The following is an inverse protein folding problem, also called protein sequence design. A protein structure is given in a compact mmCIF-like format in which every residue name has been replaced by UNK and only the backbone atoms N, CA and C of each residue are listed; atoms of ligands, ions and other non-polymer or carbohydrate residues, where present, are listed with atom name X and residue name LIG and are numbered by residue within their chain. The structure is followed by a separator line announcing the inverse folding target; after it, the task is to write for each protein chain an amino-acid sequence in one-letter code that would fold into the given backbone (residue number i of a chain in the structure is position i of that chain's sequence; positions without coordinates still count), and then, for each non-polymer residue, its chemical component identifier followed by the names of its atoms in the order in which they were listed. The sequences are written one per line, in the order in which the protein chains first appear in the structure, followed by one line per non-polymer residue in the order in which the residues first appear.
data_IF_475274572251
#
_entry.id   IF_475274572251
#
_cell.length_a   1.000
_cell.length_b   1.000
_cell.length_c   1.000
_cell.angle_alpha   90.00
_cell.angle_beta   90.00
_cell.angle_gamma   90.00
#
_symmetry.space_group_name_H-M   'P 1'
#
loop_
_entity.id
_entity.type
_entity.pdbx_description
1 polymer ?
#
# COMPACT_ATOMS: atom_id res chain seq x y z
N UNK A 1 1.41 38.69 -6.77
CA UNK A 1 2.28 38.74 -5.76
C UNK A 1 1.19 38.10 -5.19
N UNK A 2 1.22 36.26 -4.87
CA UNK A 2 0.39 35.50 -3.82
C UNK A 2 1.25 34.37 -3.62
N UNK A 3 1.58 34.46 -2.14
CA UNK A 3 2.14 33.43 -1.14
C UNK A 3 1.09 32.30 -1.68
N UNK A 4 1.99 31.05 -2.32
CA UNK A 4 1.19 29.94 -2.09
C UNK A 4 2.34 29.25 -1.18
N UNK A 5 1.23 28.92 0.01
CA UNK A 5 2.16 27.69 0.89
C UNK A 5 2.51 26.39 0.78
N UNK A 6 4.37 26.87 0.69
CA UNK A 6 5.37 25.99 0.03
C UNK A 6 5.10 24.02 0.83
N UNK A 7 3.86 24.12 1.37
CA UNK A 7 3.98 22.47 2.36
C UNK A 7 3.34 21.17 1.30
N UNK A 8 2.80 21.51 0.34
CA UNK A 8 2.34 20.05 -0.46
C UNK A 8 2.47 20.16 -1.91
N UNK A 9 2.65 21.36 -2.48
CA UNK A 9 2.20 21.59 -4.34
C UNK A 9 3.32 21.14 -4.74
N UNK A 10 4.64 21.09 -3.94
CA UNK A 10 5.79 20.14 -4.27
C UNK A 10 5.64 18.80 -5.04
N UNK A 11 5.12 17.91 -4.66
CA UNK A 11 4.77 16.37 -5.04
C UNK A 11 4.20 15.75 -6.36
N UNK A 12 3.10 16.98 -6.54
CA UNK A 12 2.27 16.61 -7.94
C UNK A 12 2.70 17.46 -8.92
N UNK A 13 3.60 18.42 -8.66
CA UNK A 13 4.22 19.78 -9.86
C UNK A 13 5.61 18.80 -10.19
N UNK A 14 6.03 18.08 -9.89
CA UNK A 14 7.28 17.49 -9.95
C UNK A 14 6.90 16.26 -10.43
N UNK A 15 6.17 15.36 -10.29
CA UNK A 15 5.56 14.54 -10.78
C UNK A 15 4.82 14.69 -12.06
N UNK A 16 4.39 16.02 -12.22
CA UNK A 16 3.53 16.15 -13.83
C UNK A 16 4.45 16.90 -14.76
N UNK A 17 5.55 17.26 -14.51
CA UNK A 17 6.72 17.39 -15.29
C UNK A 17 7.81 16.57 -15.62
N UNK A 18 7.92 15.75 -14.53
CA UNK A 18 8.67 14.32 -14.66
C UNK A 18 7.44 13.61 -15.74
N UNK A 19 6.48 13.44 -15.80
CA UNK A 19 5.67 12.60 -16.21
C UNK A 19 5.12 13.27 -17.64
N UNK A 20 5.25 14.42 -17.94
CA UNK A 20 5.12 15.25 -19.46
C UNK A 20 6.45 15.34 -19.71
N UNK A 21 7.74 15.56 -19.03
CA UNK A 21 8.95 14.64 -19.86
C UNK A 21 9.08 13.73 -20.47
N UNK A 22 8.27 12.98 -19.27
CA UNK A 22 8.54 11.21 -20.02
C UNK A 22 7.59 11.17 -21.41
N UNK A 23 6.73 11.81 -21.28
CA UNK A 23 5.35 11.93 -22.28
C UNK A 23 6.34 12.75 -24.25
N UNK A 24 6.76 13.61 -23.35
CA UNK A 24 7.55 14.39 -24.43
C UNK A 24 9.02 13.54 -24.72
N UNK A 25 9.49 12.61 -24.41
CA UNK A 25 10.01 12.07 -25.05
C UNK A 25 9.56 10.51 -25.49
N UNK A 26 8.89 9.88 -25.59
CA UNK A 26 8.11 8.77 -26.17
C UNK A 26 7.78 9.82 -27.31
N UNK A 27 7.49 10.93 -27.00
CA UNK A 27 6.73 11.56 -28.15
C UNK A 27 7.79 11.65 -29.68
N UNK A 28 8.82 11.92 -29.30
CA UNK A 28 10.28 12.67 -30.00
C UNK A 28 10.83 11.12 -30.25
N UNK A 29 10.98 9.94 -29.88
CA UNK A 29 11.37 8.74 -29.70
C UNK A 29 10.81 7.79 -30.46
N UNK A 30 8.95 8.07 -30.99
CA UNK A 30 7.88 6.74 -31.26
C UNK A 30 8.63 6.24 -32.04
N UNK A 31 9.07 6.41 -32.82
CA UNK A 31 9.92 5.49 -33.94
C UNK A 31 10.73 4.24 -33.40
N UNK A 32 11.23 4.43 -32.55
CA UNK A 32 12.83 4.17 -31.75
C UNK A 32 12.17 2.63 -30.92
N UNK A 33 10.97 2.72 -30.84
CA UNK A 33 10.08 1.48 -30.44
C UNK A 33 10.39 1.21 -28.98
N UNK A 34 12.13 1.55 -28.32
CA UNK A 34 12.37 1.50 -26.89
C UNK A 34 13.50 2.68 -26.60
N UNK A 35 13.33 3.07 -25.34
CA UNK A 35 14.79 4.09 -24.95
C UNK A 35 15.22 3.54 -24.01
N UNK A 36 16.81 3.86 -24.23
CA UNK A 36 17.57 3.79 -22.76
C UNK A 36 18.47 4.87 -22.64
N UNK A 37 18.29 5.59 -21.40
CA UNK A 37 18.85 6.84 -20.44
C UNK A 37 19.51 6.11 -19.26
N UNK A 38 20.31 7.14 -19.04
CA UNK A 38 20.75 6.78 -17.02
C UNK A 38 20.12 7.90 -16.46
N UNK A 39 20.14 6.89 -15.45
CA UNK A 39 19.21 8.47 -14.59
C UNK A 39 20.34 7.36 -13.13
N UNK A 40 20.72 8.72 -13.21
CA UNK A 40 22.06 8.70 -11.97
C UNK A 40 23.49 7.25 -12.50
N UNK A 41 23.48 6.59 -11.79
CA UNK A 41 24.57 5.34 -12.26
C UNK A 41 24.01 4.12 -12.44
N UNK A 42 22.72 3.92 -12.84
CA UNK A 42 21.65 3.12 -13.72
C UNK A 42 21.31 3.51 -15.34
N UNK A 43 21.60 2.16 -15.60
CA UNK A 43 20.55 2.83 -17.02
C UNK A 43 19.34 1.93 -17.05
N UNK A 44 18.41 3.06 -17.64
CA UNK A 44 17.02 2.51 -17.14
C UNK A 44 16.57 2.53 -18.69
N UNK A 45 15.64 1.34 -19.25
CA UNK A 45 15.47 0.92 -20.04
C UNK A 45 13.91 1.39 -20.46
N UNK A 46 13.14 2.33 -21.27
CA UNK A 46 12.17 2.82 -21.36
C UNK A 46 11.02 2.04 -22.41
N UNK A 47 10.05 1.11 -22.31
CA UNK A 47 9.37 0.49 -23.07
C UNK A 47 7.92 1.39 -22.97
N UNK A 48 7.51 1.43 -24.66
CA UNK A 48 6.25 2.30 -24.46
C UNK A 48 5.59 2.13 -26.21
N UNK A 49 5.80 1.11 -26.27
CA UNK A 49 4.66 0.97 -27.46
C UNK A 49 4.80 -0.62 -27.09
N UNK A 50 3.24 -0.94 -27.25
CA UNK A 50 2.63 -2.11 -26.85
C UNK A 50 3.14 -3.20 -26.92
N UNK A 51 3.56 -3.84 -28.24
CA UNK A 51 4.20 -4.34 -28.78
C UNK A 51 5.46 -5.28 -27.87
N UNK A 52 5.80 -4.31 -27.80
CA UNK A 52 7.25 -4.41 -26.56
C UNK A 52 7.06 -4.75 -25.54
N UNK A 53 5.98 -3.81 -25.18
CA UNK A 53 5.64 -4.41 -23.75
C UNK A 53 5.12 -5.24 -23.18
N UNK A 54 4.23 -5.72 -24.51
CA UNK A 54 4.05 -7.37 -24.26
C UNK A 54 4.81 -8.21 -23.91
N UNK A 55 5.86 -8.42 -24.80
CA UNK A 55 7.26 -9.33 -24.66
C UNK A 55 7.64 -9.10 -23.30
N UNK A 56 7.82 -8.01 -22.64
CA UNK A 56 8.41 -8.35 -21.17
C UNK A 56 7.24 -8.69 -20.55
N UNK A 57 6.18 -8.13 -20.38
CA UNK A 57 4.84 -8.58 -19.17
C UNK A 57 4.48 -10.04 -19.64
N UNK A 58 4.52 -10.76 -20.63
CA UNK A 58 4.24 -11.83 -20.72
C UNK A 58 5.30 -12.84 -20.53
N UNK A 59 6.75 -12.44 -20.36
CA UNK A 59 7.95 -13.15 -20.44
C UNK A 59 8.04 -14.04 -19.06
N UNK A 60 7.99 -15.14 -18.75
CA UNK A 60 8.11 -16.18 -17.55
C UNK A 60 10.04 -15.77 -17.24
N UNK A 61 10.77 -15.42 -18.37
CA UNK A 61 12.39 -14.87 -17.63
C UNK A 61 12.30 -13.78 -16.86
N UNK A 62 12.20 -12.48 -17.34
CA UNK A 62 11.89 -11.36 -16.38
C UNK A 62 11.55 -11.31 -15.45
N UNK A 63 11.46 -11.89 -14.60
CA UNK A 63 10.55 -12.13 -13.32
C UNK A 63 11.04 -10.99 -11.98
N UNK A 64 12.50 -10.83 -12.22
CA UNK A 64 13.06 -9.76 -11.40
C UNK A 64 12.54 -8.57 -11.22
N UNK A 65 11.84 -8.21 -10.00
CA UNK A 65 11.64 -6.91 -9.85
C UNK A 65 12.85 -5.88 -9.78
N UNK A 66 12.51 -4.72 -9.95
CA UNK A 66 13.65 -3.34 -10.02
C UNK A 66 14.19 -2.92 -9.35
N UNK A 67 15.77 -2.50 -8.89
CA UNK A 67 15.71 -1.73 -7.74
C UNK A 67 15.25 -0.84 -7.02
N UNK A 68 14.25 -0.73 -7.69
CA UNK A 68 13.35 0.28 -7.09
C UNK A 68 12.30 -0.09 -6.05
N UNK A 69 12.41 -1.40 -5.76
CA UNK A 69 11.59 -2.10 -4.63
C UNK A 69 12.46 -2.57 -3.68
N UNK A 70 13.72 -2.40 -3.91
CA UNK A 70 14.73 -2.29 -2.63
C UNK A 70 14.69 -1.11 -1.30
N UNK A 71 13.84 -0.03 -2.10
CA UNK A 71 13.50 1.45 -1.33
C UNK A 71 12.52 0.96 -0.35
N UNK A 72 11.81 -0.01 -0.88
CA UNK A 72 10.40 -0.47 -0.10
C UNK A 72 10.66 -1.56 1.14
N UNK A 73 12.01 -2.30 0.99
CA UNK A 73 12.03 -3.48 1.22
C UNK A 73 12.38 -3.01 3.23
N UNK A 74 12.65 -2.20 3.33
CA UNK A 74 12.38 -1.55 5.00
C UNK A 74 11.13 -2.26 5.63
N UNK A 75 10.24 -2.01 4.91
CA UNK A 75 8.62 -1.94 4.93
C UNK A 75 7.68 -3.12 5.21
N UNK A 76 8.11 -3.09 3.51
CA UNK A 76 7.58 -4.94 3.10
C UNK A 76 8.48 -6.00 3.16
N UNK A 77 9.73 -5.79 3.64
CA UNK A 77 10.76 -6.98 3.53
C UNK A 77 10.40 -7.78 2.10
N UNK A 78 10.58 -9.06 2.63
CA UNK A 78 10.17 -9.91 1.23
C UNK A 78 8.04 -10.54 0.90
N UNK A 79 7.51 -9.21 1.30
CA UNK A 79 6.33 -9.82 1.23
C UNK A 79 5.85 -9.59 -0.77
N UNK A 80 4.18 -9.47 -0.40
CA UNK A 80 3.85 -9.99 -2.43
C UNK A 80 4.40 -9.23 -3.07
N UNK A 81 4.83 -8.15 -3.09
CA UNK A 81 5.39 -6.66 -4.11
C UNK A 81 7.03 -6.39 -3.59
N UNK A 82 7.62 -7.16 -2.84
CA UNK A 82 8.55 -7.22 -3.04
C UNK A 82 9.74 -8.57 -3.30
N UNK A 83 8.92 -9.90 -2.85
CA UNK A 83 9.55 -11.19 -3.36
C UNK A 83 9.45 -11.54 -4.25
N UNK A 84 10.09 -12.48 -5.14
CA UNK A 84 10.34 -13.08 -6.45
C UNK A 84 10.25 -14.49 -6.70
N UNK A 85 10.15 -15.25 -7.31
CA UNK A 85 10.54 -16.70 -7.20
C UNK A 85 9.40 -17.14 -6.74
N UNK A 86 9.83 -18.25 -6.27
CA UNK A 86 8.71 -19.22 -5.74
C UNK A 86 7.94 -18.70 -4.15
N UNK A 87 8.47 -18.18 -3.64
CA UNK A 87 8.11 -17.20 -2.54
C UNK A 87 6.49 -16.08 -3.04
N UNK A 88 6.88 -15.57 -3.79
CA UNK A 88 5.70 -14.80 -4.82
C UNK A 88 4.71 -15.76 -5.14
N UNK A 89 5.17 -16.47 -5.97
CA UNK A 89 4.02 -18.06 -5.75
C UNK A 89 3.20 -18.24 -5.05
N UNK A 90 3.86 -18.70 -4.19
CA UNK A 90 3.42 -19.22 -3.12
C UNK A 90 2.34 -18.34 -2.58
N UNK A 91 2.92 -17.22 -2.20
CA UNK A 91 2.26 -15.93 -1.38
C UNK A 91 0.86 -15.42 -2.35
N UNK A 92 0.87 -15.05 -3.56
CA UNK A 92 0.13 -14.92 -4.55
C UNK A 92 -0.87 -15.91 -4.54
N UNK A 93 -0.53 -17.41 -4.89
CA UNK A 93 -1.61 -18.08 -4.63
C UNK A 93 -2.58 -18.88 -3.39
N UNK A 94 -1.78 -18.19 -2.03
CA UNK A 94 -2.52 -18.14 -1.15
C UNK A 94 -3.71 -17.05 -0.96
N UNK A 95 -3.68 -16.09 -1.45
CA UNK A 95 -3.72 -14.84 -1.10
C UNK A 95 -5.13 -14.16 -2.46
N UNK A 96 -5.22 -15.05 -3.22
CA UNK A 96 -6.21 -15.08 -4.34
C UNK A 96 -7.26 -15.46 -3.94
N UNK A 97 -7.39 -16.15 -2.79
CA UNK A 97 -8.86 -16.57 -2.41
C UNK A 97 -9.87 -15.00 -1.57
N UNK A 98 -8.60 -14.56 -1.32
CA UNK A 98 -9.16 -13.16 -0.49
C UNK A 98 -9.75 -11.90 -1.00
N UNK A 99 -9.40 -11.88 -2.69
CA UNK A 99 -9.54 -11.40 -3.47
C UNK A 99 -11.17 -11.54 -4.68
N UNK A 100 -11.40 -12.91 -4.32
CA UNK A 100 -12.36 -13.07 -4.68
C UNK A 100 -13.74 -12.16 -4.79
N UNK A 101 -14.38 -11.75 -6.66
CA UNK A 101 -15.38 -10.72 -6.17
C UNK A 101 -16.50 -10.62 -4.96
N UNK A 102 -16.84 -12.34 -4.96
CA UNK A 102 -17.77 -12.66 -3.82
C UNK A 102 -17.58 -12.32 -2.70
N UNK A 103 -15.94 -11.81 -2.09
CA UNK A 103 -16.05 -11.27 -0.93
C UNK A 103 -16.50 -9.69 -0.68
N UNK A 104 -16.56 -8.83 -1.68
CA UNK A 104 -17.15 -7.73 -1.67
C UNK A 104 -18.10 -7.03 -1.58
N UNK A 105 -19.19 -8.23 -1.01
CA UNK A 105 -20.74 -8.09 -0.83
C UNK A 105 -20.50 -7.96 0.21
N UNK A 106 -19.58 -8.44 1.03
CA UNK A 106 -19.17 -8.40 2.02
C UNK A 106 -18.65 -7.09 3.04
N UNK A 107 -18.25 -6.30 2.18
CA UNK A 107 -17.65 -5.25 2.41
C UNK A 107 -18.71 -4.03 1.88
N UNK A 108 -19.73 -4.38 1.07
CA UNK A 108 -20.53 -3.08 0.49
C UNK A 108 -20.81 -2.66 1.96
N UNK A 109 -21.40 -3.21 3.49
CA UNK A 109 -21.80 -2.49 4.40
C UNK A 109 -21.17 -1.43 5.44
N UNK A 110 -19.59 -1.44 5.39
CA UNK A 110 -18.41 -0.95 5.43
C UNK A 110 -17.95 0.51 4.43
N UNK A 111 -18.03 -0.21 3.41
CA UNK A 111 -18.13 0.59 2.20
C UNK A 111 -19.09 1.93 1.84
N UNK A 112 -20.02 1.49 2.25
CA UNK A 112 -21.21 2.22 2.58
C UNK A 112 -20.98 3.76 3.92
N UNK A 113 -21.05 2.71 4.87
CA UNK A 113 -21.15 3.50 6.60
C UNK A 113 -19.63 4.50 6.37
N UNK A 114 -18.68 4.38 5.36
CA UNK A 114 -17.59 5.12 5.42
C UNK A 114 -17.71 6.08 4.45
N UNK A 115 -17.98 6.02 3.34
CA UNK A 115 -18.96 6.91 2.33
C UNK A 115 -19.84 7.87 2.81
N UNK A 116 -20.86 7.55 3.60
CA UNK A 116 -21.38 8.41 4.47
C UNK A 116 -20.91 9.02 5.01
N UNK A 117 -19.75 8.53 6.15
CA UNK A 117 -19.39 9.66 6.40
C UNK A 117 -18.18 10.72 5.92
N UNK A 118 -17.77 9.91 4.77
CA UNK A 118 -17.21 10.75 4.18
C UNK A 118 -17.71 12.20 3.36
N UNK A 119 -18.74 11.93 3.26
CA UNK A 119 -19.93 12.72 2.38
C UNK A 119 -20.35 14.22 3.61
N UNK A 120 -20.72 13.59 4.65
CA UNK A 120 -20.75 14.09 5.89
C UNK A 120 -20.17 15.27 6.11
N UNK A 121 -18.50 15.09 5.56
CA UNK A 121 -17.27 15.75 5.81
C UNK A 121 -17.39 16.51 5.18
N UNK A 122 -17.50 16.05 3.96
CA UNK A 122 -17.87 17.12 2.36
C UNK A 122 -18.96 18.06 2.13
N UNK A 123 -19.61 18.02 2.52
CA UNK A 123 -21.27 18.85 3.27
C UNK A 123 -20.28 19.97 3.90
N UNK A 124 -19.04 20.39 4.68
CA UNK A 124 -18.51 21.32 5.54
C UNK A 124 -17.81 21.97 4.36
N UNK A 125 -17.70 21.62 3.37
CA UNK A 125 -17.26 22.44 1.92
C UNK A 125 -18.00 23.46 1.31
N UNK A 126 -19.07 22.86 1.72
CA UNK A 126 -20.38 23.55 0.55
C UNK A 126 -20.25 25.37 0.71
N UNK A 127 -19.96 25.83 -0.56
CA UNK A 127 -19.58 27.12 -0.24
C UNK A 127 -18.62 27.51 -0.68
N UNK A 128 -17.14 26.67 -0.13
CA UNK A 128 -15.95 26.91 -0.13
C UNK A 128 -16.01 27.27 -2.23
N UNK A 129 -15.06 28.20 -2.46
CA UNK A 129 -15.12 28.05 -3.72
C UNK A 129 -13.74 27.10 -4.60
N UNK A 130 -13.03 26.75 -3.93
CA UNK A 130 -12.45 25.35 -4.07
C UNK A 130 -11.57 24.79 -2.99
N UNK A 131 -11.54 23.33 -2.98
CA UNK A 131 -10.99 22.30 -2.02
C UNK A 131 -10.49 21.39 -2.18
N UNK A 132 -9.53 20.82 -1.50
CA UNK A 132 -8.32 19.48 -2.17
C UNK A 132 -9.40 18.10 -1.73
N UNK A 133 -9.95 17.46 -2.71
CA UNK A 133 -10.70 16.20 -2.12
C UNK A 133 -9.83 15.13 -2.37
N UNK A 134 -8.70 14.86 -2.89
CA UNK A 134 -7.65 13.64 -2.29
C UNK A 134 -6.99 13.14 -0.98
N UNK A 135 -7.08 14.36 -0.24
CA UNK A 135 -7.15 14.32 1.42
C UNK A 135 -8.06 13.02 1.99
N UNK A 136 -9.41 14.06 1.68
CA UNK A 136 -10.91 13.29 2.11
C UNK A 136 -10.70 11.64 1.44
N UNK A 137 -10.55 11.35 0.06
CA UNK A 137 -10.63 10.15 -0.46
C UNK A 137 -9.62 9.35 -0.21
N UNK A 138 -8.08 9.78 0.00
CA UNK A 138 -7.63 8.97 0.60
C UNK A 138 -7.55 8.87 2.09
N UNK A 139 -8.04 9.19 2.91
CA UNK A 139 -8.40 8.44 4.84
C UNK A 139 -9.83 7.65 4.22
N UNK A 140 -10.99 8.45 3.25
CA UNK A 140 -11.80 7.43 3.58
C UNK A 140 -11.79 5.81 3.01
N UNK A 141 -10.86 5.89 1.98
CA UNK A 141 -10.10 4.61 1.59
C UNK A 141 -9.14 3.88 2.28
N UNK A 142 -8.39 4.39 3.42
CA UNK A 142 -7.57 3.76 4.50
C UNK A 142 -8.65 3.26 5.02
N UNK A 143 -9.05 3.98 5.62
CA UNK A 143 -10.22 3.10 6.60
C UNK A 143 -11.14 2.36 6.00
N UNK A 144 -11.80 2.02 5.01
CA UNK A 144 -12.09 1.12 4.35
C UNK A 144 -11.30 -0.15 4.54
N UNK A 145 -10.58 0.06 4.28
CA UNK A 145 -9.35 -0.91 3.85
C UNK A 145 -9.04 -1.82 5.24
N UNK A 146 -8.58 -0.55 6.56
CA UNK A 146 -8.85 -1.52 7.57
C UNK A 146 -9.49 -2.42 8.20
N UNK A 147 -10.43 -2.04 8.09
CA UNK A 147 -11.86 -2.48 8.64
C UNK A 147 -12.24 -3.82 7.65
N UNK A 148 -12.28 -3.73 6.24
CA UNK A 148 -12.33 -4.84 5.83
C UNK A 148 -10.83 -6.08 5.72
N UNK A 149 -9.78 -5.51 5.42
CA UNK A 149 -9.08 -6.40 5.41
C UNK A 149 -8.32 -6.63 7.14
N UNK A 150 -8.28 -5.86 7.72
CA UNK A 150 -7.17 -5.95 8.77
C UNK A 150 -8.65 -6.29 10.12
N UNK A 151 -9.76 -6.19 9.94
CA UNK A 151 -10.89 -5.98 10.73
C UNK A 151 -10.84 -5.30 12.22
N UNK A 152 -9.80 -4.04 11.75
CA UNK A 152 -10.03 -3.20 12.71
C UNK A 152 -10.50 -1.49 12.31
N UNK A 153 -11.40 -0.46 13.36
CA UNK A 153 -11.41 0.34 12.59
C UNK A 153 -10.35 1.56 13.03
N UNK A 154 -9.69 2.43 12.24
CA UNK A 154 -8.72 2.84 12.27
C UNK A 154 -8.86 4.83 12.99
N UNK A 155 -10.53 5.10 12.32
CA UNK A 155 -10.75 6.35 12.06
C UNK A 155 -9.60 7.32 12.03
N UNK A 156 -8.96 7.08 10.58
CA UNK A 156 -8.43 8.11 10.29
C UNK A 156 -9.22 9.03 9.45
N UNK A 157 -10.67 9.30 9.30
CA UNK A 157 -11.00 10.34 8.79
C UNK A 157 -11.87 10.98 10.06
N UNK A 158 -11.30 10.78 11.09
CA UNK A 158 -11.85 11.83 12.14
C UNK A 158 -10.49 12.11 12.89
N UNK A 159 -9.73 11.61 12.93
CA UNK A 159 -8.11 12.62 13.59
C UNK A 159 -7.31 11.56 13.18
N UNK A 160 -5.77 12.78 13.17
CA UNK A 160 -4.58 12.36 12.78
C UNK A 160 -4.02 11.37 13.52
N UNK A 161 -3.92 10.32 13.38
CA UNK A 161 -3.34 9.14 13.71
C UNK A 161 -1.82 9.02 13.73
N UNK A 162 -0.80 8.04 14.30
CA UNK A 162 0.58 8.08 14.18
C UNK A 162 0.48 7.58 13.46
N UNK A 163 0.13 6.28 12.44
CA UNK A 163 0.14 5.63 11.92
C UNK A 163 -0.07 6.18 10.30
N UNK A 164 -1.17 7.00 10.28
CA UNK A 164 -1.50 7.84 9.09
C UNK A 164 -0.31 8.99 8.98
N UNK A 165 0.13 9.54 9.95
CA UNK A 165 1.41 10.28 9.76
C UNK A 165 2.79 9.51 9.28
N UNK A 166 2.66 8.45 9.48
CA UNK A 166 4.16 7.91 9.20
C UNK A 166 3.50 7.49 8.14
N UNK A 167 2.59 6.71 7.72
CA UNK A 167 2.32 6.39 5.83
C UNK A 167 2.41 7.23 4.78
N UNK A 168 1.57 8.33 5.16
CA UNK A 168 2.01 9.58 4.68
C UNK A 168 3.68 10.18 4.53
N UNK A 169 4.24 10.30 5.74
CA UNK A 169 5.71 10.80 5.76
C UNK A 169 6.62 9.82 5.11
N UNK A 170 6.74 8.70 4.91
CA UNK A 170 7.22 7.02 4.41
C UNK A 170 7.25 7.75 3.04
N UNK A 171 5.34 7.59 2.76
CA UNK A 171 5.63 7.95 1.09
C UNK A 171 6.37 8.72 0.22
N UNK A 172 6.08 10.19 0.89
CA UNK A 172 6.60 11.11 0.28
C UNK A 172 8.37 10.60 0.38
N UNK A 173 9.16 10.73 1.84
CA UNK A 173 10.10 10.03 1.63
C UNK A 173 10.47 8.98 0.47
N UNK A 174 9.98 8.08 -0.09
CA UNK A 174 10.19 7.45 -0.65
C UNK A 174 10.25 8.14 -2.53
N UNK A 175 8.87 8.65 -2.54
CA UNK A 175 9.21 9.37 -3.71
C UNK A 175 9.95 10.76 -3.87
N UNK A 176 10.88 11.28 -3.25
CA UNK A 176 12.23 11.64 -2.65
C UNK A 176 12.97 10.97 -2.80
N UNK A 177 13.21 10.28 -2.21
CA UNK A 177 14.27 8.88 -2.58
C UNK A 177 14.72 8.43 -3.90
N UNK A 178 13.62 8.01 -4.38
CA UNK A 178 13.22 8.01 -5.98
C UNK A 178 13.83 8.71 -7.12
N UNK A 179 13.30 10.23 -7.03
CA UNK A 179 13.97 10.85 -7.74
C UNK A 179 15.57 11.45 -7.33
N UNK A 180 16.15 11.25 -6.43
CA UNK A 180 17.17 11.72 -6.31
C UNK A 180 18.57 10.56 -6.15
N UNK A 181 19.25 10.20 -7.39
CA UNK A 181 19.68 9.25 -7.08
C UNK A 181 21.33 9.23 -5.99
N UNK A 182 21.28 10.50 -5.68
CA UNK A 182 22.77 10.34 -4.79
C UNK A 182 22.28 9.21 -3.07
N UNK A 183 21.34 9.22 -3.27
CA UNK A 183 20.42 9.00 -2.23
C UNK A 183 20.02 7.26 -2.59
N UNK A 184 20.01 6.73 -3.51
CA UNK A 184 19.94 5.44 -3.72
C UNK A 184 20.79 4.30 -2.98
N UNK A 185 22.12 4.98 -2.82
CA UNK A 185 22.73 3.76 -1.97
C UNK A 185 22.50 3.45 -0.15
N UNK A 186 21.54 2.67 0.37
CA UNK A 186 21.65 2.65 1.28
C UNK A 186 22.16 3.38 2.78
N UNK A 187 23.26 3.37 2.73
CA UNK A 187 24.64 3.19 3.61
C UNK A 187 24.53 5.11 3.56
N UNK A 188 24.17 5.26 2.17
CA UNK A 188 24.25 7.02 2.08
C UNK A 188 22.70 7.62 2.61
N UNK A 189 21.78 6.91 2.31
CA UNK A 189 20.44 7.40 2.73
C UNK A 189 20.64 7.10 4.65
N UNK A 190 20.59 6.37 4.57
CA UNK A 190 20.63 5.59 6.33
C UNK A 190 21.53 6.77 7.17
N UNK A 191 22.33 7.34 6.92
CA UNK A 191 23.00 8.75 7.33
C UNK A 191 22.57 9.84 6.87
N UNK A 192 21.52 10.07 6.92
CA UNK A 192 20.61 11.04 6.27
C UNK A 192 20.04 11.45 7.37
N UNK A 193 19.38 12.71 7.76
CA UNK A 193 18.14 12.81 8.16
C UNK A 193 16.67 12.26 7.60
N UNK A 194 16.30 12.10 6.07
CA UNK A 194 15.19 11.77 5.39
C UNK A 194 15.76 10.42 5.77
N UNK A 195 16.77 9.43 5.55
CA UNK A 195 17.04 8.04 5.65
C UNK A 195 16.87 7.65 7.39
N UNK A 196 16.94 8.19 8.51
CA UNK A 196 16.31 8.40 9.70
C UNK A 196 15.26 8.70 9.97
N UNK A 197 14.06 9.40 9.38
CA UNK A 197 12.94 9.92 9.52
C UNK A 197 12.34 8.52 9.13
N UNK A 198 12.42 8.30 7.92
CA UNK A 198 12.18 6.90 7.13
C UNK A 198 11.98 6.05 7.62
N UNK A 199 13.21 5.39 8.76
CA UNK A 199 12.79 4.10 9.24
C UNK A 199 12.18 4.90 10.47
N UNK A 200 11.91 5.68 11.37
CA UNK A 200 11.30 5.79 12.19
C UNK A 200 9.43 5.66 12.00
N UNK A 201 9.10 6.58 10.52
CA UNK A 201 8.04 5.88 10.28
C UNK A 201 7.75 4.20 10.00
N UNK A 202 8.67 3.75 9.50
CA UNK A 202 8.63 2.62 8.54
C UNK A 202 8.25 1.21 10.50
N UNK A 203 9.00 1.61 11.31
CA UNK A 203 9.04 0.96 13.08
C UNK A 203 7.47 1.26 13.47
N UNK A 204 7.29 2.81 13.04
CA UNK A 204 5.60 3.00 13.63
C UNK A 204 4.79 2.58 12.76
N UNK A 205 4.85 2.28 11.40
CA UNK A 205 3.90 1.49 11.02
C UNK A 205 4.00 0.24 10.93
N UNK A 206 5.18 -0.78 11.20
CA UNK A 206 5.86 -1.73 11.66
C UNK A 206 5.11 -2.35 12.87
N UNK A 207 5.28 -1.79 13.75
CA UNK A 207 4.24 -1.72 15.31
C UNK A 207 3.12 -1.52 15.48
N UNK A 208 2.81 -0.64 14.37
CA UNK A 208 0.77 -0.57 14.26
C UNK A 208 0.52 -2.42 13.80
N UNK A 209 0.97 -2.66 12.78
CA UNK A 209 0.34 -4.05 12.18
C UNK A 209 0.87 -5.05 12.91
N UNK A 210 1.76 -5.57 13.75
CA UNK A 210 2.12 -6.00 14.58
C UNK A 210 1.30 -5.89 16.16
N UNK A 211 0.35 -4.77 16.33
CA UNK A 211 -0.55 -4.62 17.09
C UNK A 211 -1.41 -5.12 16.91
N UNK A 212 -2.19 -4.84 15.38
CA UNK A 212 -3.51 -5.49 15.22
C UNK A 212 -3.68 -7.06 14.92
N UNK A 213 -1.71 -7.47 14.93
CA UNK A 213 -1.88 -9.06 14.40
C UNK A 213 -2.01 -9.80 15.59
N UNK A 214 -1.50 -8.86 16.44
CA UNK A 214 -1.74 -9.58 17.45
C UNK A 214 -3.31 -9.54 18.55
N UNK A 215 -3.59 -8.30 18.72
CA UNK A 215 -4.96 -8.63 19.13
C UNK A 215 -5.99 -9.58 18.20
N UNK A 216 -6.04 -9.63 17.15
CA UNK A 216 -6.89 -10.81 16.22
C UNK A 216 -6.73 -11.33 16.78
N UNK A 217 -5.54 -12.05 17.00
CA UNK A 217 -4.51 -13.14 17.19
C UNK A 217 -4.76 -13.74 18.64
N UNK A 218 -5.58 -12.98 19.79
CA UNK A 218 -5.44 -13.22 20.92
C UNK A 218 -6.95 -13.49 21.14
N UNK A 219 -7.58 -12.63 20.39
CA UNK A 219 -9.26 -12.99 20.34
C UNK A 219 -9.52 -14.01 19.70
N UNK A 220 -9.27 -14.35 18.55
CA UNK A 220 -9.31 -15.99 18.18
C UNK A 220 -8.50 -17.15 18.88
N UNK A 221 -7.58 -16.87 19.72
CA UNK A 221 -7.44 -18.04 20.56
C UNK A 221 -8.39 -18.61 21.85
N UNK A 222 -8.85 -17.06 21.73
CA UNK A 222 -10.18 -17.07 22.92
C UNK A 222 -11.20 -17.38 23.23
N UNK A 223 -11.63 -17.18 21.46
CA UNK A 223 -12.81 -18.28 21.14
C UNK A 223 -12.87 -19.63 20.86
N UNK A 224 -11.46 -20.07 20.00
CA UNK A 224 -10.64 -21.68 20.24
C UNK A 224 -11.37 -21.94 21.91
N UNK A 225 -10.53 -21.54 22.87
CA UNK A 225 -10.43 -21.87 24.16
C UNK A 225 -11.93 -21.50 24.58
N UNK A 226 -13.21 -21.20 24.26
CA UNK A 226 -14.30 -21.11 24.79
C UNK A 226 -15.41 -21.91 24.21
N UNK A 227 -14.62 -23.10 23.09
CA UNK A 227 -15.15 -24.38 22.50
C UNK A 227 -15.68 -23.94 20.85
N UNK A 228 -15.54 -22.77 21.28
CA UNK A 228 -15.66 -22.46 19.31
C UNK A 228 -14.95 -22.77 18.41
N UNK A 229 -16.06 -23.86 17.02
CA UNK A 229 -15.11 -24.23 16.19
C UNK A 229 -14.07 -23.25 15.48
N UNK A 230 -13.15 -23.89 14.89
CA UNK A 230 -12.14 -22.97 14.04
C UNK A 230 -12.76 -22.67 13.23
N UNK A 231 -14.21 -23.14 12.17
CA UNK A 231 -14.09 -22.29 11.19
C UNK A 231 -15.18 -21.14 11.79
N UNK A 232 -15.90 -21.03 13.05
CA UNK A 232 -16.61 -20.35 13.62
C UNK A 232 -15.69 -18.92 14.10
N UNK A 233 -14.76 -19.39 15.17
CA UNK A 233 -13.95 -18.50 15.08
C UNK A 233 -13.01 -17.55 13.92
N UNK A 234 -12.99 -18.02 13.04
CA UNK A 234 -12.61 -16.98 12.04
C UNK A 234 -13.44 -16.86 11.03
N UNK A 235 -15.05 -16.67 11.18
CA UNK A 235 -16.15 -16.50 10.68
C UNK A 235 -17.27 -15.38 11.47
N UNK A 236 -16.95 -15.18 12.85
CA UNK A 236 -17.55 -14.13 13.80
C UNK A 236 -17.03 -12.92 13.42
N UNK A 237 -18.15 -11.48 13.02
CA UNK A 237 -16.78 -10.67 13.16
C UNK A 237 -17.80 -9.67 14.49
N UNK A 238 -17.03 -8.78 14.86
CA UNK A 238 -16.34 -7.72 16.17
C UNK A 238 -18.70 -7.68 16.75
N UNK A 239 -19.33 -7.71 15.92
CA UNK A 239 -20.90 -7.71 16.18
C UNK A 239 -21.51 -9.31 15.87
N UNK A 240 -20.93 -9.96 15.87
CA UNK A 240 -21.84 -11.99 15.77
C UNK A 240 -22.32 -12.32 14.56
N UNK A 241 -22.00 -11.37 13.55
CA UNK A 241 -22.51 -12.04 12.33
C UNK A 241 -21.37 -12.63 11.28
N UNK A 242 -22.11 -14.16 10.78
CA UNK A 242 -21.06 -14.69 9.57
C UNK A 242 -20.92 -14.28 8.66
N UNK A 243 -19.63 -14.74 8.78
CA UNK A 243 -18.30 -13.30 7.29
C UNK A 243 -17.86 -14.86 7.02
N UNK A 244 -17.27 -14.48 5.70
CA UNK A 244 -16.24 -15.29 5.05
C UNK A 244 -14.95 -14.59 5.57
N UNK A 245 -14.17 -15.21 6.05
CA UNK A 245 -12.48 -14.55 6.37
C UNK A 245 -11.90 -13.25 5.75
N UNK A 246 -11.63 -12.19 6.80
CA UNK A 246 -11.02 -11.05 6.17
C UNK A 246 -9.65 -11.41 6.10
N UNK A 247 -9.06 -10.73 4.77
CA UNK A 247 -7.24 -10.69 4.52
C UNK A 247 -6.63 -11.21 5.67
N UNK A 248 -6.59 -10.66 6.62
CA UNK A 248 -5.96 -11.00 8.23
C UNK A 248 -6.25 -12.26 8.80
N UNK A 249 -7.75 -12.56 8.46
CA UNK A 249 -7.87 -14.00 9.43
C UNK A 249 -7.47 -14.83 8.05
N UNK A 250 -7.76 -15.14 6.85
CA UNK A 250 -7.02 -15.54 6.09
C UNK A 250 -5.59 -15.92 6.77
N UNK A 251 -4.72 -15.22 6.79
CA UNK A 251 -3.21 -15.24 7.31
C UNK A 251 -3.53 -15.96 8.24
N UNK A 252 -3.93 -15.67 9.44
CA UNK A 252 -4.10 -16.02 10.78
C UNK A 252 -3.93 -17.44 10.85
N UNK A 253 -5.34 -17.85 9.78
CA UNK A 253 -5.21 -19.30 9.39
C UNK A 253 -4.73 -20.29 8.98
N UNK A 254 -3.82 -19.76 7.48
CA UNK A 254 -2.83 -20.60 7.45
C UNK A 254 -1.82 -20.74 8.45
N UNK A 255 -1.63 -19.62 9.19
CA UNK A 255 -0.64 -19.56 10.70
C UNK A 255 -0.56 -20.76 11.37
N UNK A 256 -1.90 -20.94 11.67
CA UNK A 256 -2.29 -22.48 12.88
C UNK A 256 -2.22 -23.24 11.97
N UNK A 257 -2.36 -23.19 10.80
CA UNK A 257 -2.14 -24.58 9.98
C UNK A 257 -0.76 -25.09 9.75
N UNK A 258 0.06 -23.85 9.08
CA UNK A 258 1.18 -24.07 8.44
C UNK A 258 2.25 -23.84 9.62
N UNK A 259 3.30 -24.39 10.42
CA UNK A 259 4.09 -23.77 11.35
C UNK A 259 5.01 -22.86 10.46
N UNK A 260 5.64 -23.41 9.07
CA UNK A 260 6.69 -22.81 8.56
C UNK A 260 5.88 -21.56 7.56
N UNK A 261 4.41 -20.79 8.27
CA UNK A 261 3.99 -19.56 7.52
C UNK A 261 4.66 -18.67 9.02
N UNK A 262 5.38 -17.75 9.05
CA UNK A 262 5.23 -17.31 10.63
C UNK A 262 4.82 -16.27 10.84
N UNK A 263 4.69 -15.73 11.80
CA UNK A 263 4.43 -14.25 12.19
C UNK A 263 5.20 -13.26 11.46
N UNK A 264 6.23 -13.10 11.21
CA UNK A 264 6.83 -12.43 10.12
C UNK A 264 6.39 -12.37 8.73
N UNK A 265 5.68 -13.21 8.32
CA UNK A 265 5.33 -13.64 6.87
C UNK A 265 3.83 -12.64 6.95
N UNK A 266 3.13 -13.11 8.18
CA UNK A 266 1.91 -12.42 7.72
C UNK A 266 1.89 -10.79 7.80
N UNK A 267 2.98 -10.01 8.75
CA UNK A 267 3.26 -8.78 8.60
C UNK A 267 4.02 -8.18 7.77
N UNK A 268 4.72 -8.91 6.68
CA UNK A 268 5.12 -8.41 5.52
C UNK A 268 3.84 -8.38 4.25
N UNK A 269 2.56 -9.63 4.24
CA UNK A 269 1.64 -9.13 3.53
C UNK A 269 0.79 -8.29 3.82
N UNK A 270 0.63 -8.38 5.20
CA UNK A 270 -0.03 -7.08 5.77
C UNK A 270 0.25 -5.70 5.76
N UNK A 271 1.84 -5.08 5.82
CA UNK A 271 2.31 -4.00 5.32
C UNK A 271 1.85 -3.69 3.77
N UNK A 272 2.14 -5.11 3.03
CA UNK A 272 2.16 -4.61 1.72
C UNK A 272 0.82 -4.00 1.49
N UNK A 273 -0.66 -4.60 1.76
CA UNK A 273 -1.90 -4.65 1.26
C UNK A 273 -2.34 -3.45 1.71
N UNK A 274 -1.32 -2.53 3.06
CA UNK A 274 -1.78 -1.07 3.68
C UNK A 274 -1.48 -0.36 2.87
N UNK A 275 -0.06 -0.37 1.97
CA UNK A 275 0.37 0.88 1.49
C UNK A 275 -0.42 0.91 -0.20
N UNK A 276 -0.72 0.02 -0.30
CA UNK A 276 -1.24 0.46 -1.71
C UNK A 276 -2.30 0.74 -2.08
N UNK A 277 -3.45 0.99 -0.98
CA UNK A 277 -4.62 2.15 -1.46
C UNK A 277 -3.77 3.70 -1.19
N UNK A 278 -3.16 3.77 -0.41
CA UNK A 278 -2.31 5.17 -0.21
C UNK A 278 -1.92 5.69 -1.68
N UNK A 279 -0.93 5.04 -2.09
CA UNK A 279 -0.63 4.92 -3.42
C UNK A 279 -1.54 4.82 -4.77
N UNK A 280 -2.58 4.51 -4.64
CA UNK A 280 -3.55 4.43 -5.64
C UNK A 280 -4.42 5.27 -5.37
N UNK A 281 -4.82 5.96 -4.67
CA UNK A 281 -5.39 6.81 -4.31
C UNK A 281 -5.51 8.10 -4.96
N UNK A 282 -4.48 8.19 -4.52
CA UNK A 282 -3.09 9.38 -4.71
C UNK A 282 -2.90 10.07 -6.61
N UNK A 283 -3.24 8.36 -7.52
CA UNK A 283 -3.08 8.29 -8.50
C UNK A 283 -4.27 7.99 -9.61
N UNK A 284 -5.44 7.66 -9.09
CA UNK A 284 -6.48 7.76 -9.64
C UNK A 284 -7.50 9.19 -9.09
N UNK A 285 -7.16 9.86 -8.67
CA UNK A 285 -7.94 11.19 -8.10
C UNK A 285 -7.13 12.49 -8.77
N UNK A 286 -6.13 12.43 -9.35
CA UNK A 286 -4.98 13.14 -10.35
C UNK A 286 -5.52 12.78 -12.03
#
# INVERSE_FOLDING_TARGET
MLCLTAGQAGILIWNSVSFQALCGIVYIYDKARLLRFWFGLKPIVLFFKPETVEVVLSSNALLEKTFVYEFLAPWFKQGLITSSGLKWKKRRRLLTPAFHFRILDNFLPVIDSHARYLADKLRGEVGSASFDLVPYITLCSLDILCETAMGKYVGAQKRDTPYVKALNAASHLFGTRFMKPWLWPEFIFSMTSEGRTFKECTNAMDAFTRSVIRERKTYIMSELKSGVGMEEAFSTDNFGAKRKKAFLDLLLSEHLSDPKFTEEDITEEVNTFMFAPNFLSKTTSS
#
